data_IF_196383342835
#
_entry.id   IF_196383342835
#
_cell.length_a   1.000
_cell.length_b   1.000
_cell.length_c   1.000
_cell.angle_alpha   90.00
_cell.angle_beta   90.00
_cell.angle_gamma   90.00
#
_symmetry.space_group_name_H-M   'P 1'
#
loop_
_entity.id
_entity.type
_entity.pdbx_description
1 polymer ?
#
# COMPACT_ATOMS: atom_id res chain seq x y z
N UNK A 1 -21.17 -14.15 -11.07
CA UNK A 1 -21.56 -14.04 -9.94
C UNK A 1 -21.17 -12.90 -9.19
N UNK A 2 -21.73 -11.60 -9.77
CA UNK A 2 -20.92 -10.67 -8.67
C UNK A 2 -21.00 -10.84 -7.44
N UNK A 3 -19.52 -9.92 -6.73
CA UNK A 3 -19.19 -9.99 -5.17
C UNK A 3 -19.73 -8.75 -4.73
N UNK A 4 -20.72 -8.97 -3.71
CA UNK A 4 -21.26 -7.77 -3.04
C UNK A 4 -20.05 -6.83 -2.17
N UNK A 5 -20.29 -5.51 -2.08
CA UNK A 5 -20.01 -5.05 -1.04
C UNK A 5 -20.59 -5.77 0.22
N UNK A 6 -18.93 -5.32 1.49
CA UNK A 6 -19.30 -5.83 2.23
C UNK A 6 -19.06 -7.72 2.39
N UNK A 7 -18.24 -7.98 1.14
CA UNK A 7 -17.69 -9.44 1.11
C UNK A 7 -16.28 -9.26 1.83
N UNK A 8 -15.62 -10.02 2.69
CA UNK A 8 -14.37 -10.58 2.84
C UNK A 8 -13.87 -11.94 2.38
N UNK A 9 -12.57 -11.22 1.61
CA UNK A 9 -11.66 -11.97 1.20
C UNK A 9 -10.11 -12.07 2.15
N UNK A 10 -10.09 -12.98 3.30
CA UNK A 10 -9.38 -12.78 4.08
C UNK A 10 -9.27 -11.54 4.81
N UNK A 11 -8.34 -11.02 4.74
CA UNK A 11 -7.94 -9.31 5.09
C UNK A 11 -8.50 -8.43 4.15
N UNK A 12 -9.21 -8.57 3.66
CA UNK A 12 -9.63 -7.26 2.38
C UNK A 12 -11.06 -7.48 2.53
N UNK A 13 -11.52 -6.67 2.73
CA UNK A 13 -13.20 -6.35 2.32
C UNK A 13 -13.95 -5.54 1.65
N UNK A 14 -14.38 -6.17 0.23
CA UNK A 14 -14.66 -5.82 -0.52
C UNK A 14 -15.95 -4.10 -0.78
N UNK A 15 -15.59 -3.34 -1.07
CA UNK A 15 -16.20 -1.60 -1.15
C UNK A 15 -17.02 -1.42 -2.46
N UNK A 16 -16.83 -1.36 -3.47
CA UNK A 16 -17.48 -1.18 -4.61
C UNK A 16 -17.10 -1.93 -5.45
N UNK A 17 -17.55 -2.54 -7.29
CA UNK A 17 -17.05 -3.24 -8.24
C UNK A 17 -16.33 -1.96 -9.11
N UNK A 18 -15.15 -1.75 -9.16
CA UNK A 18 -14.61 -0.93 -10.08
C UNK A 18 -14.84 -1.30 -12.00
N UNK A 19 -15.07 -2.38 -12.36
CA UNK A 19 -15.21 -2.94 -13.97
C UNK A 19 -15.41 -4.29 -13.99
N UNK A 20 -15.53 -4.66 -15.38
CA UNK A 20 -15.42 -5.92 -15.56
C UNK A 20 -15.02 -5.41 -16.90
N UNK A 21 -14.26 -6.97 -17.36
CA UNK A 21 -13.25 -6.99 -18.72
C UNK A 21 -12.93 -8.66 -19.04
N UNK A 22 -12.13 -8.34 -19.97
CA UNK A 22 -11.52 -9.86 -20.88
C UNK A 22 -10.67 -10.58 -19.36
N UNK A 23 -10.07 -9.89 -18.07
CA UNK A 23 -9.65 -10.65 -17.00
C UNK A 23 -10.62 -10.75 -15.74
N UNK A 24 -11.80 -10.54 -16.15
CA UNK A 24 -12.79 -10.79 -15.32
C UNK A 24 -12.88 -9.84 -14.08
N UNK A 25 -13.93 -9.58 -13.02
CA UNK A 25 -14.35 -8.59 -12.75
C UNK A 25 -13.05 -7.70 -11.61
N UNK A 26 -12.88 -6.71 -11.33
CA UNK A 26 -11.99 -5.65 -10.90
C UNK A 26 -13.11 -4.60 -9.66
N UNK A 27 -12.42 -5.24 -8.38
CA UNK A 27 -13.30 -4.55 -7.14
C UNK A 27 -12.75 -3.75 -6.28
N UNK A 28 -12.73 -2.45 -5.51
CA UNK A 28 -11.97 -1.49 -4.60
C UNK A 28 -12.22 -2.47 -3.27
N UNK A 29 -11.10 -2.55 -2.73
CA UNK A 29 -11.21 -3.08 -1.49
C UNK A 29 -10.27 -2.56 -0.30
N UNK A 30 -11.11 -2.37 1.34
CA UNK A 30 -9.94 -2.29 2.31
C UNK A 30 -9.16 -3.37 2.69
N UNK A 31 -7.85 -2.81 3.20
CA UNK A 31 -7.56 -4.27 4.08
C UNK A 31 -7.64 -3.51 5.09
N UNK A 32 -8.32 -4.92 5.93
CA UNK A 32 -8.40 -4.86 7.58
C UNK A 32 -7.04 -4.54 8.33
N UNK A 33 -6.22 -5.49 7.88
CA UNK A 33 -5.17 -5.20 8.19
C UNK A 33 -4.51 -3.68 8.45
N UNK A 34 -4.20 -3.82 7.14
CA UNK A 34 -3.07 -2.69 6.86
C UNK A 34 -3.84 -0.96 7.38
N UNK A 35 -5.39 -1.29 7.74
CA UNK A 35 -6.14 -0.44 8.41
C UNK A 35 -5.95 -0.03 10.10
N UNK A 36 -4.90 -1.35 10.65
CA UNK A 36 -4.74 -1.81 12.49
C UNK A 36 -2.82 -1.32 12.10
N UNK A 37 -2.39 -1.72 11.06
CA UNK A 37 -1.23 -1.95 11.31
C UNK A 37 -0.69 -0.56 9.64
N UNK A 38 -1.49 0.77 10.23
CA UNK A 38 -0.48 1.81 10.07
C UNK A 38 -0.17 2.42 11.03
N UNK A 39 0.85 1.31 11.75
CA UNK A 39 2.22 2.01 12.74
C UNK A 39 3.26 2.62 11.96
N UNK A 40 3.12 3.81 12.43
CA UNK A 40 4.02 5.18 11.84
C UNK A 40 5.47 4.55 11.58
N UNK A 41 5.68 3.19 12.38
CA UNK A 41 6.84 2.82 12.48
C UNK A 41 7.42 1.78 11.58
N UNK A 42 5.85 1.45 10.97
CA UNK A 42 6.23 0.30 9.56
C UNK A 42 7.33 0.94 8.45
N UNK A 43 8.21 0.35 8.38
CA UNK A 43 9.17 0.34 7.67
C UNK A 43 9.16 0.31 6.28
N UNK A 44 8.14 -0.15 5.36
CA UNK A 44 7.41 -0.93 4.16
C UNK A 44 6.35 0.30 3.97
N UNK A 45 5.10 0.86 4.90
CA UNK A 45 4.57 2.15 4.60
C UNK A 45 4.58 2.94 4.67
N UNK A 46 6.02 3.49 5.76
CA UNK A 46 6.88 4.76 5.39
C UNK A 46 7.69 5.00 3.97
N UNK A 47 8.01 3.34 3.37
CA UNK A 47 8.08 3.25 1.70
C UNK A 47 7.59 3.25 0.51
N UNK A 48 6.20 2.70 0.77
CA UNK A 48 5.25 2.83 -0.29
C UNK A 48 4.84 4.27 -0.22
N UNK A 49 5.03 4.95 0.98
CA UNK A 49 4.24 6.26 0.87
C UNK A 49 5.32 7.37 0.15
N UNK A 50 6.15 6.90 1.04
CA UNK A 50 7.79 7.93 0.04
C UNK A 50 7.63 8.31 -1.48
N UNK A 51 7.13 6.24 -2.26
CA UNK A 51 7.17 6.27 -3.53
C UNK A 51 6.25 6.60 -3.83
N UNK A 52 4.56 6.92 -3.59
CA UNK A 52 3.43 7.12 -3.47
C UNK A 52 3.80 9.03 -3.87
N UNK A 53 4.44 9.93 -3.31
CA UNK A 53 5.20 10.85 -3.37
C UNK A 53 5.85 11.45 -4.29
N UNK A 54 6.78 10.66 -4.08
CA UNK A 54 7.45 10.36 -5.51
C UNK A 54 7.28 10.69 -6.87
N UNK A 55 6.27 9.50 -6.94
CA UNK A 55 5.45 9.33 -7.96
C UNK A 55 4.15 10.77 -8.70
N UNK A 56 3.89 11.39 -7.28
CA UNK A 56 3.34 12.68 -7.54
C UNK A 56 4.20 14.08 -7.88
N UNK A 57 5.33 13.76 -8.38
CA UNK A 57 6.40 14.88 -7.94
C UNK A 57 6.78 15.37 -7.21
N UNK A 58 6.30 14.94 -5.86
CA UNK A 58 6.86 15.58 -4.44
C UNK A 58 8.06 15.18 -3.92
N UNK A 59 9.42 15.38 -4.87
CA UNK A 59 10.63 14.59 -4.01
C UNK A 59 10.99 14.81 -3.35
N UNK A 60 10.95 16.28 -2.37
CA UNK A 60 11.20 16.41 -1.19
C UNK A 60 10.45 15.90 -0.11
N UNK A 61 9.17 16.02 0.00
CA UNK A 61 8.52 14.96 0.75
C UNK A 61 8.66 13.30 0.73
N UNK A 62 9.11 13.05 -0.58
CA UNK A 62 9.55 11.20 -0.63
C UNK A 62 10.63 11.32 0.15
N UNK A 63 11.93 11.90 -0.27
CA UNK A 63 12.63 11.67 0.82
C UNK A 63 12.97 12.19 2.00
N UNK A 64 11.87 12.35 2.43
CA UNK A 64 11.86 12.64 4.40
C UNK A 64 11.34 11.32 4.72
N UNK A 65 10.00 11.33 3.72
CA UNK A 65 9.88 9.50 4.57
C UNK A 65 10.73 8.60 4.13
N UNK A 66 11.45 8.04 2.93
CA UNK A 66 12.67 7.52 3.11
C UNK A 66 13.73 7.40 4.05
N UNK A 67 14.23 9.08 4.37
CA UNK A 67 14.86 9.50 5.66
C UNK A 67 14.45 8.51 7.10
N UNK A 68 13.54 8.92 7.64
CA UNK A 68 12.37 7.82 8.41
C UNK A 68 12.82 6.88 8.64
N UNK A 69 12.38 5.85 7.25
CA UNK A 69 12.44 4.66 7.49
C UNK A 69 13.72 3.97 7.38
N UNK A 70 14.82 4.45 7.01
CA UNK A 70 16.40 4.36 7.56
C UNK A 70 16.90 5.29 8.71
N UNK A 71 16.49 5.81 9.51
CA UNK A 71 16.38 6.52 11.27
C UNK A 71 15.69 5.15 12.19
N UNK A 72 14.64 4.67 11.21
CA UNK A 72 13.99 3.70 12.32
C UNK A 72 15.04 2.21 12.24
N UNK A 73 15.64 1.73 11.15
CA UNK A 73 16.05 0.54 11.14
C UNK A 73 17.15 1.20 9.41
N UNK A 74 18.74 1.37 10.11
CA UNK A 74 19.61 1.56 8.87
C UNK A 74 20.09 0.89 7.77
N UNK A 75 19.47 -0.60 8.45
CA UNK A 75 20.12 -1.86 7.75
C UNK A 75 18.59 -1.83 6.90
N UNK A 76 17.85 -1.13 6.83
CA UNK A 76 16.85 -1.72 6.55
C UNK A 76 16.66 -1.30 4.90
N UNK A 77 16.54 -2.61 4.26
CA UNK A 77 16.29 -2.65 2.29
C UNK A 77 14.58 -2.74 2.86
N UNK A 78 14.32 -1.83 2.14
CA UNK A 78 12.61 -2.25 1.56
C UNK A 78 12.59 -3.42 0.60
N UNK A 79 13.14 -3.74 0.08
CA UNK A 79 12.91 -4.43 -0.84
C UNK A 79 14.65 -5.22 -1.65
N UNK A 80 14.87 -6.67 -1.21
CA UNK A 80 16.09 -7.48 -2.30
C UNK A 80 15.00 -7.70 -2.77
N UNK A 81 14.83 -7.12 -4.37
CA UNK A 81 14.92 -7.65 -5.67
C UNK A 81 15.84 -6.82 -6.02
N UNK A 82 17.03 -8.08 -6.98
CA UNK A 82 17.64 -7.08 -7.50
C UNK A 82 17.79 -5.93 -7.98
N UNK A 83 18.45 -4.83 -8.38
CA UNK A 83 19.26 -4.25 -9.41
C UNK A 83 19.96 -3.32 -8.47
#
# INVERSE_FOLDING_TARGET
MSVAAGTRFGRYEIRSKLGEGGMGEVYLADDTRLNLELDPLSLIINTNYGRTLFFKGDEDAALQQYKKSLEIDSNFRPFTYGL
#
